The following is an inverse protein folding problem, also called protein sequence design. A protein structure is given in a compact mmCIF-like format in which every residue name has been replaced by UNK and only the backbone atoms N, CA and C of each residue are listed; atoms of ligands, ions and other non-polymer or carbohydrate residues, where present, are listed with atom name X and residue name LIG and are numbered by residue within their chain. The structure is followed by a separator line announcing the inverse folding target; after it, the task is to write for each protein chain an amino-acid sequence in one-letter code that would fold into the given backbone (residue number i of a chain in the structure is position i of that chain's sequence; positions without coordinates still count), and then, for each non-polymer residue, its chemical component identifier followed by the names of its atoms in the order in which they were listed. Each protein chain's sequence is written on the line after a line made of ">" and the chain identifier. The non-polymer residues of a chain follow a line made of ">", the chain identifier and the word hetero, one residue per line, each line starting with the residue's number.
data_IF_466460493437
#
_entry.id   IF_466460493437
#
_cell.length_a   1.000
_cell.length_b   1.000
_cell.length_c   1.000
_cell.angle_alpha   90.00
_cell.angle_beta   90.00
_cell.angle_gamma   90.00
#
_symmetry.space_group_name_H-M   'P 1'
#
loop_
_entity.id
_entity.type
_entity.pdbx_description
1 polymer ?
#
# COMPACT_ATOMS: atom_id res chain seq x y z
N UNK A 1 -28.95 -7.99 7.85
CA UNK A 1 -27.53 -8.40 7.19
C UNK A 1 -26.37 -7.05 8.39
N UNK A 2 -26.85 -5.93 8.36
CA UNK A 2 -25.64 -4.96 8.97
C UNK A 2 -25.86 -5.19 10.55
N UNK A 3 -26.68 -5.52 11.08
CA UNK A 3 -26.12 -6.27 12.07
C UNK A 3 -25.88 -7.35 12.66
N UNK A 4 -26.45 -8.26 11.48
CA UNK A 4 -25.95 -9.66 11.88
C UNK A 4 -24.00 -8.98 11.93
N UNK A 5 -23.07 -8.39 11.07
CA UNK A 5 -22.24 -8.55 10.80
C UNK A 5 -21.22 -7.90 12.36
N UNK A 6 -22.25 -7.04 12.56
CA UNK A 6 -21.54 -6.26 14.11
C UNK A 6 -21.09 -7.04 15.33
N UNK A 7 -22.51 -8.13 15.56
CA UNK A 7 -22.31 -9.20 16.19
C UNK A 7 -21.13 -10.37 15.68
N UNK A 8 -20.86 -10.77 14.72
CA UNK A 8 -20.00 -11.53 14.16
C UNK A 8 -18.28 -10.94 14.79
N UNK A 9 -18.33 -9.54 14.25
CA UNK A 9 -16.96 -9.46 14.75
C UNK A 9 -16.36 -9.17 16.51
N UNK A 10 -17.51 -9.17 16.89
CA UNK A 10 -17.21 -9.40 19.05
C UNK A 10 -17.70 -11.01 19.27
N UNK A 11 -18.33 -11.63 18.65
CA UNK A 11 -19.35 -13.14 19.12
C UNK A 11 -18.60 -14.50 17.94
N UNK A 12 -18.63 -13.71 17.22
CA UNK A 12 -18.38 -15.75 15.71
C UNK A 12 -17.04 -15.94 16.53
N UNK A 13 -16.79 -17.19 15.74
CA UNK A 13 -15.20 -17.91 15.16
C UNK A 13 -14.39 -16.79 14.79
N UNK A 14 -12.94 -16.68 15.12
CA UNK A 14 -12.32 -15.51 14.82
C UNK A 14 -11.64 -15.93 13.81
N UNK A 15 -11.55 -16.78 13.17
CA UNK A 15 -10.94 -17.68 11.79
C UNK A 15 -11.54 -17.63 10.90
N UNK A 16 -13.01 -18.24 10.73
CA UNK A 16 -13.89 -17.75 9.73
C UNK A 16 -14.25 -16.85 9.39
N UNK A 17 -14.00 -15.67 10.01
CA UNK A 17 -14.27 -14.39 10.08
C UNK A 17 -13.02 -13.63 9.61
N UNK A 18 -11.70 -13.94 10.22
CA UNK A 18 -10.80 -13.44 9.88
C UNK A 18 -10.61 -13.56 7.96
N UNK A 19 -11.01 -14.97 7.51
CA UNK A 19 -10.78 -15.36 5.96
C UNK A 19 -12.07 -14.36 5.40
N UNK A 20 -13.22 -14.39 5.80
CA UNK A 20 -14.10 -13.56 5.09
C UNK A 20 -13.30 -12.33 4.82
N UNK A 21 -12.74 -11.67 5.69
CA UNK A 21 -12.14 -10.07 5.63
C UNK A 21 -10.91 -10.30 4.64
N UNK A 22 -10.13 -10.97 5.07
CA UNK A 22 -8.62 -11.26 4.19
C UNK A 22 -8.77 -11.71 2.94
N UNK A 23 -9.67 -12.60 2.84
CA UNK A 23 -9.61 -13.23 0.91
C UNK A 23 -10.06 -11.94 -0.23
N UNK A 24 -11.23 -11.18 0.34
CA UNK A 24 -11.43 -10.25 -0.21
C UNK A 24 -10.36 -9.27 -0.76
N UNK A 25 -9.90 -8.98 0.63
CA UNK A 25 -8.58 -7.80 0.59
C UNK A 25 -7.78 -8.79 -0.13
N UNK A 26 -7.27 -9.24 0.17
CA UNK A 26 -6.09 -10.06 -0.97
C UNK A 26 -6.00 -10.11 -2.47
N UNK A 27 -7.70 -10.56 -3.00
CA UNK A 27 -8.71 -10.48 -4.26
C UNK A 27 -8.02 -8.83 -4.66
N UNK A 28 -8.27 -8.36 -3.65
CA UNK A 28 -8.63 -6.89 -4.61
C UNK A 28 -6.99 -6.37 -4.54
N UNK A 29 -5.84 -6.70 -3.76
CA UNK A 29 -4.73 -6.55 -4.19
C UNK A 29 -3.93 -6.85 -5.40
N UNK A 30 -4.87 -8.16 -5.16
CA UNK A 30 -4.10 -8.76 -6.97
C UNK A 30 -4.99 -8.26 -8.09
N UNK A 31 -5.92 -8.19 -8.09
CA UNK A 31 -6.78 -7.18 -8.82
C UNK A 31 -6.09 -5.91 -9.39
N UNK A 32 -5.88 -5.22 -8.13
CA UNK A 32 -4.89 -3.69 -8.22
C UNK A 32 -3.72 -3.92 -9.05
N UNK A 33 -3.03 -4.63 -8.89
CA UNK A 33 -1.81 -5.10 -9.58
C UNK A 33 -1.87 -5.32 -11.13
N UNK A 34 -3.12 -6.37 -10.86
CA UNK A 34 -3.37 -6.66 -12.64
C UNK A 34 -3.53 -5.99 -13.69
N UNK A 35 -4.18 -4.89 -12.88
CA UNK A 35 -5.09 -3.74 -13.95
C UNK A 35 -3.69 -2.59 -14.38
N UNK A 36 -2.97 -2.50 -13.23
CA UNK A 36 -1.64 -1.62 -13.30
C UNK A 36 -0.83 -1.98 -14.29
N UNK A 37 -0.27 -3.19 -14.59
CA UNK A 37 0.11 -4.26 -15.92
C UNK A 37 -0.73 -3.76 -17.33
N UNK A 38 -2.01 -4.37 -17.31
CA UNK A 38 -2.68 -4.07 -18.12
C UNK A 38 -2.66 -2.87 -18.99
N UNK A 39 -2.81 -1.25 -18.27
CA UNK A 39 -2.44 -0.20 -18.33
C UNK A 39 -1.67 0.38 -18.85
N UNK A 40 -0.39 -0.29 -18.14
CA UNK A 40 1.29 -0.20 -19.19
C UNK A 40 1.43 -0.76 -20.16
N UNK A 41 0.65 -2.04 -20.13
CA UNK A 41 0.36 -2.67 -21.77
C UNK A 41 -0.09 -1.94 -22.93
N UNK A 42 -0.97 -1.48 -22.71
CA UNK A 42 -1.35 -0.06 -23.44
C UNK A 42 -1.12 0.42 -23.83
N UNK A 43 -0.37 1.12 -22.83
CA UNK A 43 0.38 2.54 -22.58
C UNK A 43 1.14 1.79 -23.91
N UNK A 44 2.48 1.21 -23.80
CA UNK A 44 3.42 0.76 -24.07
C UNK A 44 2.78 0.69 -25.39
N UNK A 45 1.56 0.06 -26.38
CA UNK A 45 1.28 -0.10 -27.46
C UNK A 45 0.55 0.72 -28.21
N UNK A 46 1.28 2.35 -28.05
CA UNK A 46 0.44 3.11 -28.71
C UNK A 46 1.32 3.38 -29.69
N UNK A 47 1.10 3.47 -31.19
CA UNK A 47 1.89 3.52 -32.20
C UNK A 47 2.74 4.57 -32.39
N UNK A 48 3.96 4.10 -32.67
CA UNK A 48 4.95 5.88 -32.31
C UNK A 48 5.71 6.69 -31.63
N UNK A 49 4.19 6.01 -30.60
CA UNK A 49 4.89 6.54 -29.24
C UNK A 49 5.17 6.19 -27.98
N UNK A 50 4.63 4.80 -28.29
CA UNK A 50 4.12 3.94 -26.95
C UNK A 50 5.80 3.71 -25.98
N UNK A 51 7.25 3.34 -26.41
CA UNK A 51 8.23 3.65 -25.61
C UNK A 51 8.27 5.17 -24.63
N UNK A 52 8.21 6.30 -25.57
CA UNK A 52 8.04 7.17 -24.87
C UNK A 52 7.27 8.34 -24.18
N UNK A 53 5.71 7.54 -24.25
CA UNK A 53 4.86 7.33 -23.83
C UNK A 53 4.85 6.67 -22.30
N UNK A 54 5.27 5.22 -22.43
CA UNK A 54 5.52 4.34 -21.39
C UNK A 54 6.25 5.21 -20.30
N UNK A 55 7.87 5.59 -20.69
CA UNK A 55 8.88 6.18 -19.87
C UNK A 55 8.39 7.49 -19.28
N UNK A 56 7.47 8.38 -20.04
CA UNK A 56 6.82 9.78 -19.88
C UNK A 56 5.57 9.39 -18.31
N UNK A 57 5.03 8.37 -18.47
CA UNK A 57 4.24 7.90 -17.42
C UNK A 57 5.04 7.23 -16.19
N UNK A 58 5.76 6.90 -16.61
CA UNK A 58 6.68 5.79 -15.58
C UNK A 58 7.47 7.12 -14.72
N UNK A 59 7.68 7.77 -15.31
CA UNK A 59 8.36 9.15 -14.77
C UNK A 59 7.04 10.54 -13.50
N UNK A 60 5.67 9.84 -13.82
CA UNK A 60 5.03 10.30 -13.37
C UNK A 60 4.69 9.54 -11.73
N UNK A 61 4.89 8.13 -11.81
CA UNK A 61 5.06 7.48 -10.40
C UNK A 61 5.36 7.84 -9.14
N UNK A 62 6.65 8.72 -9.07
CA UNK A 62 6.60 9.21 -7.71
C UNK A 62 5.73 10.73 -6.89
N UNK A 63 4.99 11.19 -8.23
CA UNK A 63 3.76 11.86 -7.24
C UNK A 63 2.51 11.34 -7.06
N UNK A 64 2.40 9.96 -7.81
CA UNK A 64 1.25 8.78 -7.53
C UNK A 64 1.50 8.56 -6.33
N UNK A 65 2.69 7.83 -5.57
CA UNK A 65 3.41 7.60 -4.74
C UNK A 65 2.90 8.43 -3.77
N UNK A 66 3.15 9.22 -3.61
CA UNK A 66 2.90 10.72 -2.53
C UNK A 66 1.32 11.00 -2.49
N UNK A 67 0.66 11.16 -3.74
CA UNK A 67 -0.60 11.29 -3.84
C UNK A 67 -1.63 9.99 -2.59
N UNK A 68 -1.17 8.63 -2.95
CA UNK A 68 -1.45 7.37 -2.79
C UNK A 68 -1.05 7.62 -0.70
N UNK A 69 0.36 7.88 -0.53
CA UNK A 69 0.75 8.49 0.62
C UNK A 69 -0.20 9.01 1.70
N UNK A 70 -0.44 10.32 1.15
CA UNK A 70 -1.30 11.38 1.77
C UNK A 70 -2.70 10.85 1.86
N UNK A 71 -3.03 9.95 1.22
CA UNK A 71 -4.63 8.89 0.76
C UNK A 71 -4.41 8.08 2.44
N UNK A 72 -3.35 7.24 2.35
CA UNK A 72 -3.52 6.87 3.83
C UNK A 72 -2.83 7.14 4.90
N UNK A 73 -2.79 7.72 5.14
CA UNK A 73 -2.44 8.65 6.15
C UNK A 73 -3.77 9.51 7.06
N UNK A 74 -4.51 9.00 5.83
CA UNK A 74 -6.06 8.95 6.42
C UNK A 74 -6.79 8.29 6.75
N UNK A 75 -6.41 7.10 5.58
CA UNK A 75 -7.02 5.78 5.98
C UNK A 75 -6.66 4.74 6.55
N UNK A 76 -5.36 4.73 6.29
CA UNK A 76 -4.59 3.34 7.42
C UNK A 76 -4.40 4.51 9.17
N UNK A 77 -4.18 5.10 9.44
CA UNK A 77 -4.86 6.26 10.33
C UNK A 77 -6.16 6.01 10.96
N UNK A 78 -7.27 6.31 10.49
CA UNK A 78 -8.68 6.36 10.61
C UNK A 78 -9.36 5.08 10.59
N UNK A 79 -9.25 4.36 10.07
CA UNK A 79 -9.78 3.12 9.79
C UNK A 79 -9.32 2.46 10.83
N UNK A 80 -8.22 1.99 11.87
CA UNK A 80 -8.44 1.36 12.91
C UNK A 80 -8.79 2.01 13.82
N UNK A 81 -8.79 3.01 14.37
CA UNK A 81 -9.14 4.21 15.12
C UNK A 81 -11.18 3.71 15.28
N UNK A 82 -11.71 3.96 14.49
CA UNK A 82 -13.10 3.77 13.68
C UNK A 82 -13.35 2.79 14.24
N UNK A 83 -12.54 1.53 14.00
CA UNK A 83 -12.56 -0.26 14.73
C UNK A 83 -13.05 -0.11 15.78
N UNK A 84 -11.68 0.68 16.70
CA UNK A 84 -11.76 0.95 18.21
C UNK A 84 -12.76 1.25 18.97
N UNK A 85 -13.34 2.33 18.45
CA UNK A 85 -14.49 3.36 18.85
C UNK A 85 -15.67 2.14 18.56
N UNK A 86 -15.75 1.93 17.79
CA UNK A 86 -17.21 0.60 17.48
C UNK A 86 -17.02 -0.30 17.98
N UNK A 87 -16.00 -0.54 18.59
CA UNK A 87 -15.77 -1.50 20.01
C UNK A 87 -16.03 -1.52 20.86
N UNK A 88 -15.94 -0.19 21.00
CA UNK A 88 -16.43 0.36 22.80
C UNK A 88 -17.99 0.81 22.36
N UNK A 89 -18.67 0.35 21.65
CA UNK A 89 -19.72 0.60 21.32
C UNK A 89 -20.28 2.43 21.11
N UNK A 90 -18.87 3.29 20.72
CA UNK A 90 -19.00 4.70 21.03
C UNK A 90 -19.23 4.70 19.11
N UNK A 91 -20.73 4.95 18.72
CA UNK A 91 -21.21 4.62 17.12
C UNK A 91 -20.45 6.33 16.80
N UNK A 92 -21.33 7.49 17.75
CA UNK A 92 -20.37 8.62 17.45
C UNK A 92 -19.68 8.87 17.12
N UNK A 93 -17.91 8.97 17.99
CA UNK A 93 -16.98 8.52 17.62
C UNK A 93 -16.74 8.25 16.44
N UNK A 94 -16.98 7.44 16.11
CA UNK A 94 -16.72 6.02 14.78
C UNK A 94 -17.38 7.19 13.30
N UNK A 95 -18.23 8.19 13.85
CA UNK A 95 -18.90 8.41 12.45
C UNK A 95 -18.54 10.05 12.50
N UNK A 96 -18.10 10.24 13.73
CA UNK A 96 -16.92 11.48 13.61
C UNK A 96 -15.78 11.35 12.97
N UNK A 97 -14.75 9.82 12.96
CA UNK A 97 -13.68 9.90 12.65
C UNK A 97 -13.64 9.70 11.29
N UNK A 98 -14.69 9.26 10.53
CA UNK A 98 -14.95 8.98 8.94
C UNK A 98 -15.27 10.21 8.62
N UNK A 99 -16.61 11.53 9.54
CA UNK A 99 -16.72 12.48 8.21
C UNK A 99 -15.24 13.59 8.89
N UNK A 100 -14.20 13.71 9.24
CA UNK A 100 -13.73 14.22 9.48
C UNK A 100 -12.64 13.95 8.46
N UNK A 101 -12.18 12.77 8.86
CA UNK A 101 -11.25 11.73 7.26
C UNK A 101 -11.94 12.35 5.91
N UNK A 102 -13.01 12.14 5.81
CA UNK A 102 -13.64 12.71 4.46
C UNK A 102 -12.99 14.30 4.16
N UNK A 103 -13.48 14.66 5.25
CA UNK A 103 -12.97 16.70 4.91
C UNK A 103 -11.74 16.95 4.60
N UNK A 104 -10.71 16.07 5.25
CA UNK A 104 -9.19 16.19 5.75
C UNK A 104 -8.86 15.61 3.99
N UNK A 105 -9.15 14.55 3.57
CA UNK A 105 -9.00 14.46 2.15
C UNK A 105 -9.43 14.82 1.00
N UNK A 106 -10.39 15.56 0.90
CA UNK A 106 -10.95 16.56 0.55
C UNK A 106 -9.84 17.82 0.30
N UNK A 107 -9.82 18.61 1.76
CA UNK A 107 -9.02 19.21 1.77
C UNK A 107 -7.16 18.94 1.02
N UNK A 108 -6.70 17.73 1.25
CA UNK A 108 -5.68 17.47 0.83
C UNK A 108 -5.28 17.15 -1.33
N UNK A 109 -6.79 16.55 -1.28
CA UNK A 109 -6.95 17.02 -2.60
C UNK A 109 -6.83 18.50 -3.37
N UNK A 110 -7.41 19.09 -2.56
CA UNK A 110 -7.22 20.87 -3.09
C UNK A 110 -5.52 21.09 -3.54
N UNK A 111 -5.26 21.10 -2.08
CA UNK A 111 -3.83 21.43 -2.03
C UNK A 111 -2.56 20.60 -2.79
N UNK A 112 -3.26 19.25 -2.60
CA UNK A 112 -1.79 18.36 -3.90
C UNK A 112 -2.36 18.87 -5.05
N UNK A 113 -3.47 19.05 -5.77
CA UNK A 113 -4.01 19.64 -7.09
C UNK A 113 -3.25 20.81 -7.26
N UNK A 114 -3.86 21.88 -6.37
CA UNK A 114 -3.32 22.86 -6.78
C UNK A 114 -1.35 23.05 -7.31
N UNK A 115 -0.73 22.55 -5.77
CA UNK A 115 0.56 22.44 -5.56
C UNK A 115 1.19 21.81 -6.83
N UNK A 116 0.79 20.19 -7.20
CA UNK A 116 1.84 19.62 -8.13
C UNK A 116 0.75 19.64 -9.93
N UNK A 117 -0.33 20.75 -9.86
CA UNK A 117 -0.35 21.06 -11.41
C UNK A 117 0.30 22.30 -11.93
N UNK A 118 0.41 23.39 -11.13
CA UNK A 118 1.63 24.01 -11.21
C UNK A 118 2.95 23.60 -11.31
N UNK A 119 3.46 22.66 -10.30
CA UNK A 119 4.96 22.44 -9.87
C UNK A 119 4.86 21.01 -11.12
N UNK A 120 4.39 20.25 -11.75
CA UNK A 120 4.09 19.28 -12.41
C UNK A 120 5.23 19.67 -13.71
N UNK A 121 5.08 20.44 -14.47
CA UNK A 121 6.66 20.33 -15.44
C UNK A 121 7.84 20.03 -15.37
N UNK A 122 7.82 20.55 -13.72
CA UNK A 122 9.66 21.65 -13.10
C UNK A 122 9.83 20.19 -11.92
N UNK A 123 8.83 19.46 -11.74
CA UNK A 123 8.81 18.16 -10.93
C UNK A 123 9.04 16.91 -11.87
N UNK A 124 8.90 16.91 -12.58
CA UNK A 124 8.59 15.60 -14.08
C UNK A 124 10.40 16.08 -14.79
N UNK A 125 10.80 17.08 -14.63
CA UNK A 125 12.05 17.34 -14.90
C UNK A 125 13.30 17.05 -14.02
N UNK A 126 13.21 17.21 -12.42
CA UNK A 126 13.55 16.85 -11.52
C UNK A 126 14.31 15.58 -11.41
N UNK A 127 12.72 14.36 -12.16
CA UNK A 127 12.20 13.35 -11.85
C UNK A 127 13.28 12.38 -13.29
N UNK A 128 13.56 13.37 -14.25
CA UNK A 128 14.60 12.91 -15.11
C UNK A 128 13.69 12.84 -16.37
N UNK A 129 12.79 13.52 -16.43
CA UNK A 129 11.83 13.63 -17.79
C UNK A 129 12.59 14.69 -18.78
N UNK A 130 13.21 13.95 -20.40
CA UNK A 130 13.98 14.51 -20.86
C UNK A 130 12.60 15.59 -21.82
N UNK A 131 13.48 16.07 -22.89
CA UNK A 131 12.42 16.61 -23.96
C UNK A 131 11.65 16.08 -24.64
N UNK A 132 12.12 14.79 -25.05
CA UNK A 132 10.95 14.14 -25.64
C UNK A 132 10.28 13.31 -24.85
N UNK A 133 9.75 12.69 -23.71
CA UNK A 133 9.35 12.23 -22.38
C UNK A 133 8.13 13.20 -21.44
N UNK A 134 8.74 14.17 -21.73
CA UNK A 134 8.05 15.46 -20.93
C UNK A 134 6.91 15.69 -21.39
N UNK A 135 6.72 16.12 -22.71
CA UNK A 135 5.36 16.49 -23.00
C UNK A 135 4.09 14.83 -22.75
N UNK A 136 4.57 13.74 -22.76
CA UNK A 136 3.57 12.82 -22.46
C UNK A 136 3.46 12.37 -20.79
N UNK A 137 4.49 12.54 -19.86
CA UNK A 137 4.11 13.01 -18.44
C UNK A 137 3.48 14.12 -18.39
N UNK A 138 3.82 15.03 -18.92
CA UNK A 138 2.55 16.40 -18.67
C UNK A 138 1.16 15.75 -19.03
N UNK A 139 0.90 15.61 -19.83
CA UNK A 139 -0.39 15.02 -20.93
C UNK A 139 -1.13 14.30 -19.75
N UNK A 140 -0.43 13.06 -19.57
CA UNK A 140 -0.87 12.39 -18.39
C UNK A 140 -1.12 12.94 -17.22
N UNK A 141 -0.23 13.19 -16.67
CA UNK A 141 0.07 14.08 -15.40
C UNK A 141 -1.21 14.91 -14.78
N UNK A 142 -1.52 15.98 -15.67
CA UNK A 142 -2.15 17.24 -15.85
C UNK A 142 -3.94 16.84 -15.31
N UNK A 143 -4.04 15.65 -16.01
CA UNK A 143 -5.67 15.14 -16.50
C UNK A 143 -5.79 14.04 -14.76
N UNK A 144 -4.32 13.07 -14.06
CA UNK A 144 -4.87 12.79 -13.44
C UNK A 144 -4.61 13.25 -12.14
N UNK A 145 -4.01 14.84 -11.92
CA UNK A 145 -3.84 15.35 -10.87
C UNK A 145 -5.00 16.43 -10.79
N UNK A 146 -6.26 16.43 -11.88
CA UNK A 146 -7.37 17.00 -11.33
C UNK A 146 -7.69 16.13 -11.21
N UNK A 147 -7.73 14.79 -11.72
CA UNK A 147 -9.13 13.84 -10.74
C UNK A 147 -8.31 12.80 -9.47
N UNK A 148 -7.22 13.31 -8.80
CA UNK A 148 -6.80 12.95 -7.73
C UNK A 148 -7.42 13.15 -6.21
N UNK A 149 -8.52 14.03 -6.40
CA UNK A 149 -9.63 14.01 -5.79
C UNK A 149 -10.23 12.56 -5.40
N UNK A 150 -10.58 11.64 -6.44
CA UNK A 150 -11.44 10.62 -6.54
C UNK A 150 -10.15 9.32 -6.13
N UNK A 151 -9.50 9.67 -6.74
CA UNK A 151 -7.94 8.62 -6.32
C UNK A 151 -7.37 8.94 -4.40
N UNK A 152 -7.08 9.72 -3.91
CA UNK A 152 -7.78 10.34 -2.34
C UNK A 152 -8.75 9.66 -1.93
N UNK A 153 -10.04 9.91 -2.12
CA UNK A 153 -11.32 9.36 -1.63
C UNK A 153 -11.46 7.52 -1.53
N UNK A 154 -11.46 7.02 -3.06
CA UNK A 154 -10.68 5.64 -2.72
C UNK A 154 -10.07 5.04 -2.05
N UNK A 155 -8.91 5.66 -2.21
CA UNK A 155 -7.70 4.92 -1.11
C UNK A 155 -7.87 5.16 0.01
N UNK A 156 -8.47 6.71 0.40
CA UNK A 156 -8.27 6.80 1.63
C UNK A 156 -9.88 6.54 2.48
N UNK A 157 -10.62 6.24 2.03
CA UNK A 157 -12.15 6.04 2.59
C UNK A 157 -12.79 4.41 2.49
N UNK A 158 -11.99 3.73 1.42
CA UNK A 158 -12.12 2.26 1.36
C UNK A 158 -12.05 1.19 2.85
N UNK A 159 -11.00 1.68 3.21
CA UNK A 159 -10.70 1.31 4.84
C UNK A 159 -11.47 1.15 5.73
N UNK A 160 -12.39 2.47 5.38
CA UNK A 160 -13.56 2.66 6.46
C UNK A 160 -14.78 1.67 6.19
N UNK A 161 -14.93 1.05 5.40
CA UNK A 161 -15.82 0.08 4.52
C UNK A 161 -15.85 -1.49 5.18
N UNK A 162 -14.06 -1.47 4.75
CA UNK A 162 -13.67 -2.94 5.77
C UNK A 162 -13.82 -2.95 7.21
N UNK A 163 -13.78 -1.79 7.50
CA UNK A 163 -13.39 -1.74 9.19
C UNK A 163 -15.05 -1.98 9.58
N UNK A 164 -16.39 -1.61 9.03
CA UNK A 164 -17.50 -2.11 9.20
C UNK A 164 -17.66 -3.48 9.32
N UNK A 165 -16.83 -4.61 8.64
CA UNK A 165 -16.76 -5.95 8.01
C UNK A 165 -17.32 -6.32 6.73
N UNK A 166 -17.48 -5.08 6.05
CA UNK A 166 -17.95 -4.75 4.13
C UNK A 166 -16.60 -5.32 3.20
N UNK A 167 -16.15 -6.03 3.87
CA UNK A 167 -14.84 -6.27 3.16
C UNK A 167 -14.84 -6.72 1.53
N UNK A 168 -16.08 -7.75 0.85
CA UNK A 168 -16.85 -8.07 -0.16
C UNK A 168 -16.79 -6.38 -0.78
N UNK A 169 -17.85 -5.59 -0.14
CA UNK A 169 -17.96 -4.54 -0.90
C UNK A 169 -16.81 -3.27 -1.23
N UNK A 170 -15.80 -3.14 -0.43
CA UNK A 170 -14.79 -3.17 -0.63
C UNK A 170 -13.70 -3.73 -1.62
N UNK A 171 -13.95 -4.66 -2.29
CA UNK A 171 -13.22 -5.38 -2.76
C UNK A 171 -13.99 -5.48 -4.15
N UNK A 172 -15.16 -4.74 -4.18
CA UNK A 172 -15.48 -5.18 -5.43
C UNK A 172 -15.52 -3.29 -5.75
N UNK A 173 -15.36 -2.30 -4.83
CA UNK A 173 -14.57 -1.06 -5.41
C UNK A 173 -13.70 -1.31 -6.69
N UNK A 174 -12.39 -1.70 -6.20
CA UNK A 174 -11.19 -1.79 -6.64
C UNK A 174 -11.69 -3.07 -7.48
N UNK A 175 -12.06 -3.61 -7.87
CA UNK A 175 -12.82 -4.89 -8.72
C UNK A 175 -13.36 -3.99 -9.86
N UNK A 176 -14.57 -3.10 -9.77
CA UNK A 176 -15.40 -2.08 -10.67
C UNK A 176 -14.59 -1.09 -11.45
N UNK A 177 -13.66 -0.47 -10.42
CA UNK A 177 -12.53 0.69 -11.18
C UNK A 177 -11.58 -0.20 -11.73
N UNK A 178 -11.07 -1.72 -11.55
CA UNK A 178 -10.20 -2.42 -12.88
C UNK A 178 -10.91 -2.77 -14.04
N UNK A 179 -12.17 -2.79 -13.70
CA UNK A 179 -12.88 -3.44 -14.94
C UNK A 179 -13.39 -2.28 -15.88
N UNK A 180 -13.94 -1.43 -15.25
CA UNK A 180 -13.88 -0.10 -16.24
C UNK A 180 -12.79 0.50 -16.61
N UNK A 181 -11.75 0.57 -15.93
CA UNK A 181 -10.19 0.83 -16.62
C UNK A 181 -9.87 0.18 -17.61
N UNK A 182 -10.09 -1.08 -17.48
CA UNK A 182 -9.35 -2.05 -18.70
C UNK A 182 -10.44 -1.94 -20.33
N UNK A 183 -11.71 -1.74 -19.98
CA UNK A 183 -12.52 -1.59 -20.69
C UNK A 183 -12.64 0.05 -22.06
N UNK A 184 -12.46 1.15 -20.65
CA UNK A 184 -11.93 2.42 -21.40
C UNK A 184 -10.83 2.64 -21.94
N UNK A 185 -9.71 1.93 -21.44
CA UNK A 185 -8.10 2.30 -22.03
C UNK A 185 -8.29 2.30 -23.36
N UNK A 186 -8.34 0.56 -23.92
CA UNK A 186 -8.17 0.78 -25.89
C UNK A 186 -9.66 1.31 -25.92
N UNK A 187 -10.79 2.10 -25.58
CA UNK A 187 -11.38 2.98 -26.07
C UNK A 187 -11.03 4.32 -26.52
N UNK A 188 -10.90 4.50 -25.28
CA UNK A 188 -10.14 5.81 -25.54
C UNK A 188 -8.57 6.32 -26.12
N UNK A 189 -7.47 5.07 -25.92
CA UNK A 189 -6.34 5.17 -26.31
C UNK A 189 -6.43 5.26 -27.51
N UNK A 190 -6.96 4.06 -28.41
CA UNK A 190 -7.13 3.81 -29.70
C UNK A 190 -8.17 3.78 -30.14
N UNK A 191 -9.11 3.80 -29.70
CA UNK A 191 -10.32 3.68 -30.23
C UNK A 191 -11.30 5.45 -30.69
N UNK A 192 -10.61 6.26 -29.42
CA UNK A 192 -10.85 8.15 -29.83
C UNK A 192 -9.46 8.67 -29.95
N UNK A 193 -8.40 7.69 -30.44
CA UNK A 193 -6.82 8.63 -30.80
C UNK A 193 -6.02 9.48 -29.96
N UNK A 194 -7.08 9.44 -28.49
CA UNK A 194 -6.32 10.18 -27.52
C UNK A 194 -4.74 9.85 -26.61
N UNK A 195 -4.72 8.91 -26.91
CA UNK A 195 -3.10 7.79 -26.79
C UNK A 195 -3.07 8.38 -25.08
N UNK A 196 -1.87 8.92 -24.58
CA UNK A 196 -1.63 9.01 -23.32
C UNK A 196 -2.58 9.70 -22.22
N UNK A 197 -3.30 10.48 -23.05
CA UNK A 197 -4.53 11.34 -22.65
C UNK A 197 -5.58 10.17 -21.88
N UNK A 198 -6.09 9.36 -22.92
CA UNK A 198 -6.69 8.60 -23.13
C UNK A 198 -6.87 7.52 -21.74
N UNK A 199 -5.80 6.93 -21.83
CA UNK A 199 -5.41 6.20 -20.38
C UNK A 199 -5.15 7.54 -18.75
N UNK A 200 -5.55 8.20 -19.10
CA UNK A 200 -5.36 8.96 -17.85
C UNK A 200 -6.77 9.34 -17.30
N UNK A 201 -7.96 9.79 -18.40
CA UNK A 201 -9.33 9.75 -18.50
C UNK A 201 -9.99 8.48 -18.04
N UNK A 202 -9.50 7.21 -19.00
CA UNK A 202 -9.80 6.11 -18.17
C UNK A 202 -9.60 5.73 -16.96
N UNK A 203 -8.36 5.93 -16.72
CA UNK A 203 -8.37 6.16 -14.49
C UNK A 203 -8.98 6.79 -13.98
N UNK A 204 -9.08 8.30 -14.12
CA UNK A 204 -10.03 9.34 -13.46
C UNK A 204 -11.59 8.50 -13.38
N UNK A 205 -11.70 8.56 -14.77
CA UNK A 205 -13.10 8.17 -14.29
C UNK A 205 -13.80 6.96 -13.81
N UNK A 206 -12.62 5.86 -14.12
CA UNK A 206 -12.66 4.56 -13.15
C UNK A 206 -12.75 4.99 -11.34
N UNK A 207 -11.69 5.72 -11.15
CA UNK A 207 -11.47 6.21 -9.47
C UNK A 207 -12.83 6.97 -9.59
N UNK A 208 -13.51 8.02 -10.21
CA UNK A 208 -14.66 8.96 -9.85
C UNK A 208 -15.63 7.46 -9.47
N UNK A 209 -15.81 6.65 -10.03
CA UNK A 209 -16.90 5.79 -10.08
C UNK A 209 -16.90 4.80 -9.01
N UNK A 210 -15.68 4.69 -8.49
CA UNK A 210 -15.29 3.94 -7.56
C UNK A 210 -15.58 4.87 -6.13
N UNK A 211 -15.46 5.95 -5.94
CA UNK A 211 -15.62 7.42 -5.28
C UNK A 211 -17.01 7.16 -5.31
N UNK A 212 -17.81 7.31 -6.12
CA UNK A 212 -19.35 7.12 -6.58
C UNK A 212 -20.14 6.54 -5.41
N UNK A 213 -19.35 4.90 -5.91
CA UNK A 213 -19.69 3.47 -4.83
C UNK A 213 -19.58 3.76 -3.85
N UNK A 214 -18.26 4.39 -3.24
CA UNK A 214 -18.10 4.35 -1.97
C UNK A 214 -18.98 5.11 -0.70
N UNK A 215 -18.90 6.53 -1.65
CA UNK A 215 -20.15 7.48 -0.80
C UNK A 215 -21.43 7.28 -0.71
N UNK A 216 -22.04 6.53 -2.29
CA UNK A 216 -23.30 6.02 -1.95
C UNK A 216 -23.67 4.82 -0.86
N UNK A 217 -22.39 4.28 -0.70
CA UNK A 217 -22.35 3.00 0.24
C UNK A 217 -22.69 3.36 1.66
N UNK A 218 -21.19 4.74 2.07
CA UNK A 218 -20.77 5.49 3.02
C UNK A 218 -22.77 6.30 3.44
N UNK A 219 -23.36 6.66 3.01
CA UNK A 219 -24.57 7.60 2.68
C UNK A 219 -25.95 6.86 3.13
N UNK A 220 -25.58 5.67 2.68
CA UNK A 220 -27.14 4.94 2.19
C UNK A 220 -27.33 4.33 3.58
N UNK A 221 -28.63 3.26 3.20
CA UNK A 221 -28.98 2.69 4.62
C UNK A 221 -28.19 1.37 4.98
N UNK A 222 -27.59 0.56 4.50
CA UNK A 222 -26.53 -0.61 4.61
C UNK A 222 -25.03 -0.41 4.98
N UNK A 223 -24.81 0.76 5.70
CA UNK A 223 -24.02 0.98 6.24
C UNK A 223 -23.91 1.38 7.89
N UNK A 224 -22.93 0.64 8.41
CA UNK A 224 -23.22 0.59 9.85
C UNK A 224 -22.86 2.18 10.71
N UNK A 225 -21.68 2.55 10.11
CA UNK A 225 -21.84 3.75 10.36
C UNK A 225 -21.38 5.06 9.14
N UNK A 226 -22.55 6.18 9.01
CA UNK A 226 -23.28 7.28 8.30
C UNK A 226 -21.83 8.29 7.96
N UNK A 227 -21.89 8.45 6.89
CA UNK A 227 -21.07 9.55 6.76
C UNK A 227 -22.11 10.99 6.53
N UNK A 228 -21.80 11.61 8.28
CA UNK A 228 -22.88 12.46 8.20
C UNK A 228 -22.63 14.36 7.90
N UNK A 229 -23.42 14.96 7.29
CA UNK A 229 -23.09 16.58 6.76
C UNK A 229 -22.25 17.07 8.38
N UNK A 230 -22.97 16.69 9.42
CA UNK A 230 -22.80 16.92 11.10
C UNK A 230 -21.40 16.80 11.20
N UNK A 231 -20.96 15.74 11.09
CA UNK A 231 -19.28 15.48 11.62
C UNK A 231 -18.27 15.86 10.40
N UNK A 232 -18.93 16.86 9.03
CA UNK A 232 -17.61 17.10 8.66
C UNK A 232 -16.82 18.20 8.26
N UNK A 233 -17.00 19.09 9.80
CA UNK A 233 -16.41 19.80 10.56
C UNK A 233 -15.19 19.28 11.40
N UNK A 234 -14.00 19.44 11.05
CA UNK A 234 -12.80 19.08 11.54
C UNK A 234 -12.33 19.35 13.08
N UNK A 235 -12.43 19.09 13.63
CA UNK A 235 -12.26 18.65 15.12
C UNK A 235 -10.54 18.36 15.16
N UNK A 236 -9.83 18.97 15.92
CA UNK A 236 -8.03 18.66 16.02
C UNK A 236 -8.29 17.80 17.27
N UNK A 237 -9.31 17.48 17.91
CA UNK A 237 -9.02 16.19 18.87
C UNK A 237 -9.38 14.86 18.66
N UNK A 238 -9.97 14.55 16.77
CA UNK A 238 -10.39 13.74 16.49
C UNK A 238 -9.16 13.51 15.13
N UNK A 239 -8.92 14.38 14.59
CA UNK A 239 -8.37 14.60 13.38
C UNK A 239 -6.87 14.26 13.60
N UNK A 240 -6.08 14.97 14.86
CA UNK A 240 -4.83 14.74 14.88
C UNK A 240 -4.88 13.08 15.56
N UNK A 241 -5.39 12.20 16.52
CA UNK A 241 -4.47 11.15 16.63
C UNK A 241 -4.78 10.06 15.21
N UNK A 242 -5.88 10.79 14.40
CA UNK A 242 -5.78 9.84 12.70
C UNK A 242 -4.71 10.49 12.25
N UNK A 243 -3.92 11.28 11.90
CA UNK A 243 -3.08 11.84 11.27
C UNK A 243 -1.58 11.11 11.91
N UNK A 244 -1.72 10.81 13.56
CA UNK A 244 -0.52 10.61 14.77
C UNK A 244 -0.31 9.06 13.92
N UNK A 245 -1.77 8.32 13.67
CA UNK A 245 -1.38 6.83 13.54
C UNK A 245 -0.92 6.74 11.97
N UNK A 246 -1.56 7.24 10.63
CA UNK A 246 -1.55 7.21 9.53
C UNK A 246 0.32 7.64 9.35
N UNK A 247 0.58 8.62 9.84
CA UNK A 247 1.83 9.31 9.75
C UNK A 247 3.06 7.82 9.23
N UNK A 248 3.32 6.75 9.77
CA UNK A 248 3.66 5.51 9.86
C UNK A 248 3.77 5.04 8.27
N UNK A 249 2.20 4.89 7.85
CA UNK A 249 2.01 4.48 6.30
C UNK A 249 2.20 5.38 5.77
N UNK A 250 1.95 6.58 6.04
CA UNK A 250 2.60 7.69 5.09
C UNK A 250 4.11 7.93 4.86
N UNK A 251 4.93 7.86 5.96
CA UNK A 251 6.42 7.56 5.85
C UNK A 251 7.21 5.95 5.31
N UNK A 252 5.90 5.32 5.36
CA UNK A 252 6.49 3.51 4.70
C UNK A 252 6.21 3.91 3.15
N UNK A 253 5.40 4.51 2.25
CA UNK A 253 5.04 4.76 1.23
C UNK A 253 6.32 5.68 0.86
N UNK A 254 6.01 7.03 1.09
CA UNK A 254 6.98 7.88 0.91
C UNK A 254 8.30 7.78 0.71
N UNK A 255 8.77 7.05 1.50
CA UNK A 255 10.14 6.01 1.24
C UNK A 255 10.70 5.40 0.11
N UNK A 256 9.35 4.67 -0.29
CA UNK A 256 10.03 3.80 -1.36
C UNK A 256 10.54 4.69 -2.57
N UNK A 257 10.13 5.23 -2.90
CA UNK A 257 11.04 6.63 -3.58
C UNK A 257 12.27 7.02 -3.56
N UNK A 258 12.98 7.17 -2.22
CA UNK A 258 14.19 7.11 -1.98
C UNK A 258 14.92 5.88 -2.04
N UNK A 259 14.53 4.73 -1.83
CA UNK A 259 14.91 3.58 -1.52
C UNK A 259 15.60 2.96 -3.15
N UNK A 260 14.33 3.42 -3.91
CA UNK A 260 14.33 3.30 -5.22
C UNK A 260 15.71 3.91 -5.93
N UNK A 261 15.65 4.99 -5.71
CA UNK A 261 16.89 5.94 -5.79
C UNK A 261 17.95 5.27 -5.69
N UNK A 262 17.94 5.25 -4.23
CA UNK A 262 19.60 4.64 -3.55
C UNK A 262 19.52 3.37 -4.35
N UNK A 263 19.30 2.38 -4.06
CA UNK A 263 19.21 1.22 -5.18
C UNK A 263 19.87 1.02 -6.50
N UNK A 264 18.98 2.26 -7.45
CA UNK A 264 19.16 2.22 -8.32
C UNK A 264 20.54 3.29 -8.71
N UNK A 265 20.79 4.38 -7.96
CA UNK A 265 22.17 5.16 -7.66
C UNK A 265 23.48 3.96 -7.96
N UNK A 266 22.92 3.10 -6.57
CA UNK A 266 24.58 2.43 -6.05
C UNK A 266 24.61 1.41 -7.08
N UNK A 267 23.69 0.74 -7.40
CA UNK A 267 23.47 -0.55 -8.71
C UNK A 267 24.26 -0.09 -9.91
N UNK A 268 23.94 1.45 -10.50
CA UNK A 268 24.60 1.85 -11.64
C UNK A 268 25.93 2.07 -11.71
N UNK A 269 26.41 2.26 -9.95
CA UNK A 269 27.74 2.70 -9.86
C UNK A 269 28.61 1.66 -9.99
N UNK A 270 28.76 0.47 -9.55
CA UNK A 270 28.98 -0.64 -9.08
C UNK A 270 29.07 -1.84 -10.33
N UNK A 271 27.76 -2.16 -10.95
CA UNK A 271 27.29 -3.00 -11.66
C UNK A 271 26.63 -2.59 -13.11
N UNK A 272 26.58 -1.36 -13.08
CA UNK A 272 25.93 -0.85 -14.63
C UNK A 272 24.54 -1.13 -14.51
N UNK A 273 24.07 -1.07 -16.21
CA UNK A 273 22.84 -1.33 -16.66
C UNK A 273 22.12 -2.47 -16.26
N UNK A 274 23.44 -3.88 -16.69
CA UNK A 274 22.20 -5.28 -15.85
C UNK A 274 22.10 -5.84 -14.33
N UNK A 275 22.92 -4.84 -13.30
CA UNK A 275 22.96 -4.70 -11.91
C UNK A 275 21.04 -3.86 -11.84
N UNK A 276 21.17 -2.77 -12.45
CA UNK A 276 19.85 -2.09 -12.76
C UNK A 276 18.58 -2.69 -12.96
N UNK A 277 18.73 -3.31 -14.17
CA UNK A 277 17.69 -4.02 -15.08
C UNK A 277 17.44 -5.41 -14.37
N UNK A 278 18.40 -6.18 -13.52
CA UNK A 278 17.82 -6.99 -12.07
C UNK A 278 17.55 -6.40 -11.41
N UNK A 279 17.99 -5.33 -10.78
CA UNK A 279 17.21 -4.67 -9.91
C UNK A 279 15.19 -4.49 -10.14
N UNK A 280 15.32 -3.98 -11.13
CA UNK A 280 14.18 -3.89 -11.97
C UNK A 280 13.19 -5.19 -11.61
N UNK A 281 13.61 -6.60 -12.11
CA UNK A 281 13.31 -7.60 -12.32
C UNK A 281 12.80 -7.87 -10.40
N UNK A 282 13.74 -7.84 -9.71
CA UNK A 282 13.64 -8.53 -8.10
C UNK A 282 12.47 -7.26 -7.87
N UNK A 283 12.37 -6.13 -7.69
CA UNK A 283 11.40 -5.35 -7.18
C UNK A 283 10.17 -6.27 -7.91
N UNK A 284 9.81 -6.00 -9.32
CA UNK A 284 8.59 -6.48 -9.60
C UNK A 284 8.11 -7.51 -8.79
N UNK A 285 9.28 -9.06 -8.39
CA UNK A 285 8.51 -10.09 -7.79
C UNK A 285 8.62 -9.75 -6.47
N UNK A 286 9.28 -8.67 -5.71
CA UNK A 286 8.81 -8.17 -4.52
C UNK A 286 7.58 -8.02 -4.00
N UNK A 287 7.03 -7.42 -5.42
CA UNK A 287 5.35 -6.64 -5.58
C UNK A 287 4.40 -7.92 -4.84
N UNK A 288 4.97 -8.81 -6.06
CA UNK A 288 3.70 -10.50 -5.35
C UNK A 288 3.84 -10.89 -4.49
N UNK A 289 4.87 -10.90 -3.88
CA UNK A 289 5.21 -10.80 -2.00
C UNK A 289 4.52 -10.14 -1.41
N UNK A 290 4.69 -8.85 -1.34
CA UNK A 290 4.44 -8.09 -0.50
C UNK A 290 3.01 -7.37 -0.94
N UNK A 291 2.07 -7.70 -1.70
CA UNK A 291 0.68 -7.31 -2.19
C UNK A 291 -0.18 -8.36 -1.19
N UNK A 292 -0.02 -9.35 -1.56
CA UNK A 292 -0.84 -10.20 -0.49
C UNK A 292 -0.71 -10.44 0.91
N UNK A 293 0.65 -10.10 1.16
CA UNK A 293 0.76 -9.78 3.15
C UNK A 293 -0.06 -8.72 3.29
N UNK A 294 0.03 -7.36 2.40
CA UNK A 294 -0.62 -6.44 2.52
C UNK A 294 -2.02 -7.12 3.02
N UNK A 295 -2.55 -7.43 1.93
CA UNK A 295 -3.96 -7.70 1.93
C UNK A 295 -4.29 -8.96 2.99
N UNK A 296 -3.47 -9.57 3.57
CA UNK A 296 -3.99 -10.49 4.64
C UNK A 296 -4.31 -9.29 5.71
N UNK A 297 -2.96 -8.75 6.19
CA UNK A 297 -3.38 -7.53 7.61
C UNK A 297 -4.18 -6.31 7.23
N UNK A 298 -4.74 -6.07 5.78
CA UNK A 298 -5.83 -5.34 6.35
C UNK A 298 -6.98 -5.83 6.58
N UNK A 299 -7.21 -7.13 5.80
CA UNK A 299 -8.31 -8.01 6.15
C UNK A 299 -8.31 -8.43 7.87
N UNK A 300 -7.50 -8.59 7.96
CA UNK A 300 -7.25 -8.74 9.80
C UNK A 300 -7.39 -7.94 10.73
N UNK A 301 -7.05 -6.39 10.15
CA UNK A 301 -6.96 -5.09 10.91
C UNK A 301 -8.16 -4.87 11.90
N UNK A 302 -9.36 -4.52 10.98
CA UNK A 302 -10.87 -4.58 11.85
C UNK A 302 -11.28 -5.72 12.92
N UNK A 303 -10.77 -6.74 12.44
CA UNK A 303 -11.05 -8.04 13.97
C UNK A 303 -10.27 -7.32 14.96
N UNK A 304 -9.42 -7.12 14.97
CA UNK A 304 -8.14 -6.59 15.71
C UNK A 304 -8.12 -5.58 16.96
N UNK A 305 -8.63 -4.39 15.66
CA UNK A 305 -8.87 -2.93 16.24
C UNK A 305 -10.52 -3.13 17.39
N UNK A 306 -11.55 -3.73 16.63
CA UNK A 306 -12.69 -3.94 16.89
C UNK A 306 -12.80 -4.51 18.15
N UNK A 307 -11.81 -6.00 18.66
CA UNK A 307 -11.43 -6.56 19.66
C UNK A 307 -11.44 -6.22 20.56
N UNK A 308 -10.05 -5.27 20.54
CA UNK A 308 -9.32 -4.34 21.04
C UNK A 308 -10.35 -3.39 22.26
N UNK A 309 -10.68 -2.79 21.04
CA UNK A 309 -11.66 -1.72 22.03
C UNK A 309 -13.21 -2.36 22.46
N UNK A 310 -13.46 -3.47 22.63
CA UNK A 310 -14.42 -4.36 22.95
C UNK A 310 -13.76 -4.53 23.92
N UNK A 311 -12.63 -4.55 24.74
CA UNK A 311 -11.46 -5.51 25.58
C UNK A 311 -10.88 -6.66 25.66
N UNK A 312 -12.10 -7.48 24.31
CA UNK A 312 -11.69 -8.87 24.14
C UNK A 312 -10.88 -9.45 23.92
N UNK A 313 -9.23 -9.44 24.91
CA UNK A 313 -8.25 -9.67 24.79
C UNK A 313 -7.67 -11.29 24.26
N UNK A 314 -8.51 -11.95 24.56
CA UNK A 314 -8.36 -13.82 23.86
C UNK A 314 -8.21 -13.52 22.44
N UNK A 315 -9.94 -13.17 21.93
CA UNK A 315 -9.94 -12.82 20.54
C UNK A 315 -8.77 -11.86 19.49
N UNK A 316 -8.33 -10.76 20.34
CA UNK A 316 -6.99 -9.93 19.04
C UNK A 316 -5.86 -10.90 19.73
N UNK A 317 -5.20 -12.06 20.65
CA UNK A 317 -4.76 -12.71 20.52
C UNK A 317 -4.66 -13.56 19.53
N UNK A 318 -5.89 -14.37 19.80
CA UNK A 318 -6.22 -15.24 18.40
C UNK A 318 -5.77 -14.63 17.14
N UNK A 319 -6.75 -13.72 16.39
CA UNK A 319 -6.82 -12.98 15.57
C UNK A 319 -5.11 -12.73 15.30
N UNK A 320 -4.21 -12.02 15.86
CA UNK A 320 -2.88 -12.05 15.38
C UNK A 320 -2.17 -13.16 14.89
N UNK A 321 -2.41 -14.25 16.23
CA UNK A 321 -1.57 -15.90 15.81
C UNK A 321 -2.05 -16.13 14.83
N UNK A 322 -3.44 -15.90 14.32
CA UNK A 322 -3.54 -16.90 12.89
C UNK A 322 -3.36 -15.87 11.65
N UNK A 323 -3.12 -14.33 11.57
CA UNK A 323 -3.04 -13.54 11.27
C UNK A 323 -1.20 -13.75 10.29
N UNK A 324 -0.33 -13.87 12.00
CA UNK A 324 1.49 -13.93 11.78
C UNK A 324 1.36 -15.43 11.01
N UNK A 325 0.65 -16.63 11.12
CA UNK A 325 0.65 -17.55 10.72
C UNK A 325 0.25 -17.81 9.11
N UNK A 326 -0.59 -17.13 8.87
CA UNK A 326 -0.50 -16.47 7.29
C UNK A 326 0.12 -16.25 6.83
N UNK A 327 0.83 -15.09 7.17
CA UNK A 327 1.90 -14.43 6.70
C UNK A 327 3.21 -14.94 6.54
N UNK A 328 3.34 -15.72 7.81
CA UNK A 328 4.98 -16.28 7.79
C UNK A 328 4.80 -17.98 6.91
N UNK A 329 3.61 -18.28 6.66
CA UNK A 329 3.38 -19.65 5.80
C UNK A 329 3.41 -18.84 4.39
N UNK A 330 3.24 -17.79 4.11
CA UNK A 330 3.32 -17.34 2.64
C UNK A 330 4.60 -16.97 2.30
N UNK A 331 5.05 -16.46 3.09
CA UNK A 331 6.66 -15.58 3.18
C UNK A 331 7.82 -16.87 2.98
N UNK A 332 6.82 -18.20 3.61
CA UNK A 332 7.65 -19.03 3.87
C UNK A 332 7.68 -19.92 2.71
N UNK A 333 6.70 -20.21 1.67
CA UNK A 333 6.18 -20.81 0.85
C UNK A 333 7.17 -19.87 -0.14
N UNK A 334 6.98 -18.81 -0.95
CA UNK A 334 7.74 -17.70 -1.72
C UNK A 334 9.06 -17.79 -1.50
N UNK A 335 9.57 -17.70 -0.28
CA UNK A 335 10.85 -17.45 0.18
C UNK A 335 11.59 -19.30 -0.30
N UNK A 336 11.07 -20.24 -0.49
CA UNK A 336 11.15 -21.45 -0.56
C UNK A 336 11.35 -21.69 -2.71
N UNK A 337 10.47 -20.96 -2.78
CA UNK A 337 10.16 -20.62 -4.37
C UNK A 337 11.35 -20.04 -4.94
N UNK A 338 11.50 -18.99 -4.33
CA UNK A 338 12.83 -17.90 -4.72
C UNK A 338 14.07 -18.18 -4.74
N UNK A 339 14.00 -19.31 -3.80
CA UNK A 339 15.14 -20.24 -3.42
C UNK A 339 15.73 -21.27 -4.30
N UNK A 340 14.23 -21.97 -4.71
CA UNK A 340 14.37 -23.13 -5.49
C UNK A 340 14.81 -22.87 -7.39
N UNK A 341 14.20 -21.59 -7.76
CA UNK A 341 13.74 -21.57 -9.29
C UNK A 341 13.84 -20.06 -9.51
N UNK A 342 14.97 -19.47 -9.27
CA UNK A 342 14.82 -18.03 -9.33
C UNK A 342 15.01 -17.95 -10.94
N UNK A 343 15.43 -18.37 -11.32
CA UNK A 343 15.95 -18.25 -13.14
C UNK A 343 14.67 -18.89 -13.50
N UNK A 344 14.02 -19.74 -13.21
CA UNK A 344 12.38 -19.40 -13.80
C UNK A 344 11.54 -18.26 -14.08
N UNK A 345 12.01 -17.60 -12.86
CA UNK A 345 10.84 -16.90 -12.53
C UNK A 345 11.69 -15.74 -13.10
N UNK A 346 12.83 -15.01 -13.25
CA UNK A 346 13.43 -14.06 -13.80
C UNK A 346 13.42 -14.37 -15.24
N UNK A 347 13.11 -15.62 -15.77
CA UNK A 347 12.88 -15.96 -17.31
C UNK A 347 11.38 -15.52 -17.75
N UNK A 348 10.51 -15.15 -16.70
CA UNK A 348 9.48 -14.62 -17.19
C UNK A 348 9.38 -13.30 -17.34
N UNK A 349 10.14 -12.44 -17.00
CA UNK A 349 10.45 -10.97 -17.56
C UNK A 349 11.25 -10.53 -18.42
N UNK A 350 12.31 -11.64 -18.79
CA UNK A 350 13.24 -11.08 -19.91
C UNK A 350 13.54 -12.05 -20.16
N UNK A 351 14.10 -12.64 -21.90
CA UNK A 351 14.91 -13.82 -22.58
C UNK A 351 16.36 -13.64 -22.44
N UNK A 352 17.15 -12.33 -22.16
CA UNK A 352 18.09 -12.04 -22.02
C UNK A 352 19.29 -13.40 -21.42
N UNK A 353 19.98 -14.07 -21.45
CA UNK A 353 20.82 -15.04 -20.68
C UNK A 353 21.56 -13.88 -19.31
N UNK A 354 22.09 -13.26 -19.92
CA UNK A 354 23.00 -13.07 -19.33
C UNK A 354 22.42 -12.02 -18.27
N UNK A 355 21.23 -11.53 -18.53
CA UNK A 355 20.24 -10.84 -17.08
C UNK A 355 19.71 -11.98 -16.12
N UNK A 356 19.19 -12.94 -17.34
CA UNK A 356 18.73 -13.99 -16.08
C UNK A 356 19.94 -14.59 -15.35
N UNK A 357 20.60 -14.69 -15.58
CA UNK A 357 22.36 -15.13 -14.86
C UNK A 357 21.77 -14.29 -13.45
N UNK A 358 22.10 -13.01 -14.01
CA UNK A 358 22.46 -12.20 -13.00
C UNK A 358 21.55 -11.88 -12.50
N UNK A 359 20.49 -11.54 -12.57
CA UNK A 359 19.18 -11.54 -11.95
C UNK A 359 18.94 -12.61 -10.81
N UNK A 360 18.95 -14.36 -11.11
CA UNK A 360 19.33 -15.80 -10.55
C UNK A 360 20.27 -15.59 -9.01
N UNK A 361 21.18 -14.81 -9.37
CA UNK A 361 22.34 -14.14 -8.51
C UNK A 361 21.63 -13.37 -7.52
N UNK A 362 21.25 -12.52 -7.72
CA UNK A 362 20.88 -11.03 -6.71
C UNK A 362 19.46 -11.54 -6.43
N UNK A 363 18.67 -11.97 -6.91
CA UNK A 363 17.46 -12.51 -6.91
C UNK A 363 17.75 -13.69 -5.12
N UNK A 364 18.93 -14.41 -5.13
CA UNK A 364 19.11 -15.52 -3.87
C UNK A 364 19.06 -14.68 -2.73
N UNK A 365 20.02 -13.70 -2.88
CA UNK A 365 20.65 -12.69 -1.66
C UNK A 365 19.81 -11.66 -1.26
N UNK A 366 18.71 -11.29 -2.46
CA UNK A 366 17.89 -9.75 -2.28
C UNK A 366 17.00 -10.54 -1.30
N UNK A 367 16.02 -11.83 -1.74
CA UNK A 367 15.27 -12.62 -1.13
C UNK A 367 15.61 -13.08 -0.17
N UNK A 368 16.68 -13.39 0.20
CA UNK A 368 16.82 -14.76 1.61
C UNK A 368 16.30 -13.72 3.19
N UNK A 369 16.28 -12.73 3.15
CA UNK A 369 15.21 -11.98 4.37
C UNK A 369 13.72 -12.09 4.64
N UNK A 370 13.77 -12.56 3.23
CA UNK A 370 11.88 -12.12 3.14
C UNK A 370 10.80 -13.25 4.03
N UNK A 371 11.72 -14.02 4.70
CA UNK A 371 10.98 -15.07 6.11
C UNK A 371 10.62 -14.40 6.53
N UNK A 372 11.70 -12.93 7.13
CA UNK A 372 11.60 -12.30 8.29
C UNK A 372 10.61 -10.94 8.67
N UNK A 373 10.89 -10.66 7.31
CA UNK A 373 9.61 -9.50 6.45
C UNK A 373 8.19 -10.08 7.03
N UNK A 374 7.29 -11.21 6.60
CA UNK A 374 6.45 -11.71 7.08
C UNK A 374 6.03 -11.22 8.48
N UNK A 375 7.24 -11.85 9.66
CA UNK A 375 6.83 -11.51 10.46
C UNK A 375 6.94 -9.88 10.57
N UNK A 376 7.37 -9.05 10.59
CA UNK A 376 8.11 -8.17 11.12
C UNK A 376 6.71 -7.25 9.93
N UNK A 377 5.97 -7.83 9.16
CA UNK A 377 4.56 -6.73 8.38
C UNK A 377 3.84 -7.09 9.53
N UNK A 378 3.58 -8.16 9.91
CA UNK A 378 2.45 -8.63 10.71
C UNK A 378 2.64 -8.52 11.94
N UNK A 379 3.32 -8.09 12.65
CA UNK A 379 3.61 -7.20 13.99
C UNK A 379 3.58 -5.94 13.91
N UNK A 380 4.08 -4.98 12.54
CA UNK A 380 3.87 -3.58 12.80
C UNK A 380 2.43 -3.45 12.21
N UNK A 381 1.58 -3.76 11.48
CA UNK A 381 0.59 -3.63 10.93
C UNK A 381 -0.40 -3.75 12.55
N UNK A 382 -0.05 -4.95 13.17
CA UNK A 382 -0.72 -5.16 14.47
C UNK A 382 -0.71 -4.05 15.43
N UNK A 383 0.40 -3.32 15.63
CA UNK A 383 0.32 -2.16 15.83
C UNK A 383 -0.25 -0.94 15.82
N UNK A 384 -0.82 -0.96 14.39
CA UNK A 384 -1.42 0.26 13.92
C UNK A 384 -2.72 -0.08 14.24
N UNK A 385 -3.15 -1.96 14.07
CA UNK A 385 -4.55 -2.17 14.40
C UNK A 385 -4.95 -1.76 15.94
N UNK A 386 -3.87 -1.95 17.04
CA UNK A 386 -3.96 -1.10 18.16
C UNK A 386 -4.01 0.20 18.35
N UNK A 387 -3.67 0.89 17.91
CA UNK A 387 -3.40 2.19 18.23
C UNK A 387 -2.38 2.65 18.26
N UNK A 388 -1.41 2.02 18.12
CA UNK A 388 -0.19 2.23 18.88
C UNK A 388 1.09 3.03 17.79
N UNK A 389 0.52 4.60 17.63
CA UNK A 389 0.70 5.55 16.69
C UNK A 389 2.26 5.66 16.52
N UNK A 390 3.35 5.98 17.93
CA UNK A 390 4.49 5.89 18.14
C UNK A 390 5.41 5.05 17.78
N UNK A 391 4.82 3.73 18.66
CA UNK A 391 5.86 2.59 17.65
C UNK A 391 5.57 2.32 16.65
N UNK A 392 4.56 2.30 15.98
CA UNK A 392 4.70 1.89 14.44
C UNK A 392 5.25 2.72 13.90
N UNK A 393 5.03 4.17 13.99
CA UNK A 393 6.23 4.91 13.33
C UNK A 393 8.03 4.89 13.52
N UNK A 394 8.19 4.41 14.91
CA UNK A 394 9.48 4.44 15.20
C UNK A 394 9.86 2.99 14.33
N UNK A 395 9.51 2.02 13.98
CA UNK A 395 9.68 0.61 13.45
C UNK A 395 9.73 1.04 12.23
N UNK A 396 8.66 1.92 11.56
CA UNK A 396 8.51 2.34 10.10
C UNK A 396 9.63 3.09 9.40
N UNK A 397 10.27 4.01 10.78
CA UNK A 397 11.50 4.61 10.19
C UNK A 397 12.67 3.36 10.43
N UNK A 398 12.80 2.86 11.29
CA UNK A 398 14.12 1.57 11.67
C UNK A 398 14.02 1.04 10.22
N UNK A 399 13.43 0.36 9.87
CA UNK A 399 13.32 -0.61 8.70
C UNK A 399 13.98 0.43 7.70
N UNK A 400 13.65 1.71 6.82
CA UNK A 400 13.90 2.13 6.07
C UNK A 400 14.54 3.09 6.17
N UNK A 401 14.65 3.65 6.89
CA UNK A 401 15.40 5.38 7.24
C UNK A 401 17.08 4.76 7.36
N UNK A 402 16.61 4.27 8.81
CA UNK A 402 18.27 3.86 9.84
C UNK A 402 18.62 2.67 9.99
N UNK A 403 18.19 1.99 8.92
CA UNK A 403 19.04 0.75 8.50
C UNK A 403 18.76 0.53 7.41
N UNK A 404 18.01 0.58 5.67
CA UNK A 404 18.43 -0.28 4.42
C UNK A 404 18.98 1.03 4.22
N UNK A 405 19.22 2.60 3.96
CA UNK A 405 19.22 3.26 3.18
C UNK A 405 20.38 3.64 3.74
N UNK A 406 20.94 3.44 5.31
CA UNK A 406 22.53 3.23 5.20
C UNK A 406 23.30 2.09 5.00
N UNK A 407 22.53 1.12 5.12
CA UNK A 407 23.15 -0.19 4.62
C UNK A 407 23.68 -0.06 3.07
N UNK A 408 22.84 0.13 2.21
CA UNK A 408 23.09 0.61 0.53
C UNK A 408 24.22 1.21 0.32
N UNK A 409 24.40 1.95 1.42
CA UNK A 409 26.06 2.83 1.08
C UNK A 409 26.76 2.39 1.61
N UNK A 410 26.84 1.67 2.71
CA UNK A 410 27.80 1.16 3.80
C UNK A 410 28.22 -0.26 3.64
N UNK A 411 27.41 -1.06 3.30
CA UNK A 411 28.14 -2.45 3.08
C UNK A 411 29.20 -3.00 1.82
N UNK A 412 28.72 -2.03 0.79
CA UNK A 412 29.52 -2.00 0.20
C UNK A 412 31.37 -1.96 0.07
N UNK A 413 31.39 -1.40 0.90
CA UNK A 413 32.80 -0.82 1.43
C UNK A 413 33.61 -2.15 2.39
N UNK A 414 32.69 -2.93 2.73
CA UNK A 414 33.27 -4.30 3.85
C UNK A 414 33.19 -5.52 2.76
N UNK A 415 32.57 -5.26 1.90
CA UNK A 415 32.69 -7.19 0.98
C UNK A 415 33.08 -6.59 -0.56
N UNK A 416 34.16 -7.58 -0.90
CA UNK A 416 34.97 -7.85 -2.08
C UNK A 416 33.84 -7.23 -3.79
N UNK A 417 33.16 -8.13 -3.68
CA UNK A 417 32.09 -7.35 -4.63
C UNK A 417 30.63 -6.78 -4.21
N UNK A 418 31.15 -5.77 -4.44
CA UNK A 418 30.27 -4.33 -3.80
C UNK A 418 28.76 -4.80 -4.65
N UNK A 419 28.50 -4.77 -5.79
CA UNK A 419 26.95 -5.04 -5.91
C UNK A 419 26.25 -6.53 -4.97
N UNK A 420 26.68 -7.16 -4.44
CA UNK A 420 27.03 -8.33 -3.56
C UNK A 420 26.27 -7.30 -2.32
N UNK A 421 27.05 -6.12 -1.89
CA UNK A 421 26.84 -5.58 -0.67
C UNK A 421 25.93 -4.75 -0.83
N UNK A 422 25.59 -4.27 -1.87
CA UNK A 422 24.42 -3.02 -1.97
C UNK A 422 22.69 -4.59 -1.89
N UNK A 423 22.97 -5.80 -2.86
CA UNK A 423 21.86 -6.72 -2.47
C UNK A 423 21.41 -6.69 -1.41
N UNK A 424 22.36 -7.16 -0.66
CA UNK A 424 22.94 -7.94 0.67
C UNK A 424 21.92 -6.71 1.91
N UNK A 425 22.12 -5.05 1.40
CA UNK A 425 21.33 -5.07 2.61
C UNK A 425 20.04 -4.56 2.81
N UNK A 426 19.20 -5.21 1.91
CA UNK A 426 17.89 -5.75 2.02
C UNK A 426 17.66 -6.61 3.37
N UNK A 427 18.31 -7.96 2.41
CA UNK A 427 17.59 -9.42 4.02
C UNK A 427 18.80 -8.86 5.47
N UNK A 428 20.11 -8.11 5.36
CA UNK A 428 20.44 -7.53 6.93
C UNK A 428 19.37 -6.54 7.04
N UNK A 429 19.20 -5.45 6.65
CA UNK A 429 17.81 -4.74 7.04
C UNK A 429 16.81 -5.72 7.67
N UNK A 430 16.05 -6.53 6.90
CA UNK A 430 14.79 -6.94 7.61
C UNK A 430 15.15 -8.22 8.69
N UNK A 431 16.08 -8.39 8.44
CA UNK A 431 16.30 -9.37 9.96
C UNK A 431 16.62 -8.79 10.90
N UNK A 432 17.14 -7.66 10.61
CA UNK A 432 17.25 -6.85 12.11
C UNK A 432 16.08 -5.90 12.47
N UNK A 433 15.30 -5.50 11.44
CA UNK A 433 14.17 -5.02 11.68
C UNK A 433 13.06 -5.65 12.18
N UNK A 434 13.36 -6.95 11.38
CA UNK A 434 11.83 -8.09 12.18
C UNK A 434 12.22 -8.15 13.09
N UNK A 435 13.26 -8.72 13.95
CA UNK A 435 13.62 -9.12 15.86
C UNK A 435 13.45 -7.50 16.02
N UNK A 436 14.02 -6.79 15.70
CA UNK A 436 13.37 -5.28 16.72
C UNK A 436 12.17 -5.96 16.90
N UNK A 437 11.08 -5.56 15.64
CA UNK A 437 10.18 -5.72 15.94
C UNK A 437 9.41 -6.16 16.55
N UNK A 438 9.88 -7.87 16.11
CA UNK A 438 9.30 -8.67 16.87
C UNK A 438 9.38 -8.90 18.52
N UNK A 439 10.60 -8.37 19.30
CA UNK A 439 10.64 -8.41 20.33
C UNK A 439 9.88 -6.94 21.12
N UNK A 440 9.97 -6.37 20.58
CA UNK A 440 9.23 -4.51 20.45
C UNK A 440 7.69 -4.92 20.77
N UNK A 441 7.04 -5.57 19.99
CA UNK A 441 5.82 -6.40 19.78
C UNK A 441 5.56 -7.63 21.25
N UNK A 442 5.91 -8.71 21.54
CA UNK A 442 5.88 -9.96 22.44
C UNK A 442 6.20 -9.09 23.39
N UNK A 443 7.01 -8.07 23.81
CA UNK A 443 7.83 -7.52 25.28
C UNK A 443 6.36 -6.15 25.56
N UNK A 444 5.57 -5.86 24.79
CA UNK A 444 4.63 -5.28 24.69
C UNK A 444 2.87 -5.34 24.46
N UNK A 445 2.86 -6.36 23.59
CA UNK A 445 1.86 -7.09 23.69
C UNK A 445 0.78 -7.30 24.52
N UNK A 446 1.11 -7.90 25.77
CA UNK A 446 0.14 -8.19 27.00
C UNK A 446 -0.38 -6.94 27.45
N UNK A 447 0.66 -5.94 27.71
CA UNK A 447 0.21 -4.42 28.37
C UNK A 447 -0.61 -3.59 27.62
N UNK A 448 0.04 -3.26 26.32
CA UNK A 448 -1.04 -2.82 25.44
C UNK A 448 -2.50 -3.40 25.51
N UNK A 449 -2.97 -4.94 25.54
CA UNK A 449 -4.16 -4.97 25.51
C UNK A 449 -4.85 -5.13 26.97
N UNK A 450 -4.10 -4.94 28.44
CA UNK A 450 -4.59 -4.72 29.45
C UNK A 450 -4.75 -3.51 29.45
N UNK A 451 -3.70 -2.43 28.80
CA UNK A 451 -4.75 -1.07 29.07
C UNK A 451 -5.82 -0.64 27.95
N UNK A 452 -6.20 -1.43 27.27
CA UNK A 452 -7.26 -1.63 26.22
C UNK A 452 -8.58 -1.88 26.80
N UNK A 453 -8.32 -2.81 27.91
CA UNK A 453 -9.46 -2.90 28.72
C UNK A 453 -9.74 -2.43 29.56
N UNK A 454 -8.94 -1.32 30.13
CA UNK A 454 -9.02 -0.37 31.24
C UNK A 454 -10.16 1.21 30.85
N UNK A 455 -9.86 0.94 29.68
CA UNK A 455 -11.49 2.07 29.16
C UNK A 455 -12.24 1.80 28.62
N UNK A 456 -12.87 0.53 28.80
CA UNK A 456 -14.14 -0.24 28.52
C UNK A 456 -14.87 -0.18 29.81
#
# INVERSE_FOLDING_TARGET
>A
MAAQNRQDMGSGPVKPLLLQLMIPAVVAQVVNLLYNIVDRIYIGHIEGIGAAALTGVGLFAPILMLLNAFAMLIGAGGAPRTAIALGQGNKEDAEKIIGNSFTMLLFFAVVLTIGFYAGAPALLRLFGASDATLPYAVAYGRIYILGSVFVLLVMGMNPFITTQGFAKISMLTTVIGAVINIILDPILIFGLGWGVRGAAVATVLSQAVGACWILKFLTGPKTILKLRKEYLRVERGVILPVLGLGISSFVMLSTESLLSISFSSSLACYGGDIAVGAMTVITSVSQLCTLPIQGICQGGQPVMSFNFGAGKKARVKEAFRFQLTLCFGYTTLFWLLMMAVPGVVAGIFTSDAALIDYTTWAMRIYMAGILAMGVQIACQQSFMALGQAKVSLLLACLRKIILLIPLIFILPHFVADKCFGVFLAEPVSDLLAATITAITFFSRFDKILDRGAGRA
#
